data_IF_117920752630
#
_entry.id   IF_117920752630
#
_cell.length_a   1.000
_cell.length_b   1.000
_cell.length_c   1.000
_cell.angle_alpha   90.00
_cell.angle_beta   90.00
_cell.angle_gamma   90.00
#
_symmetry.space_group_name_H-M   'P 1'
#
loop_
_entity.id
_entity.type
_entity.pdbx_description
1 polymer ?
#
# COMPACT_ATOMS: atom_id res chain seq x y z
N UNK A 1 13.53 -6.36 4.96
CA UNK A 1 13.26 -5.13 5.05
C UNK A 1 12.33 -5.05 6.63
N UNK A 2 12.85 -4.40 7.07
CA UNK A 2 12.37 -4.29 8.57
C UNK A 2 10.79 -3.58 8.64
N UNK A 3 9.72 -4.45 9.60
CA UNK A 3 8.14 -3.85 9.72
C UNK A 3 8.12 -3.54 10.72
N UNK A 4 7.45 -1.99 10.64
CA UNK A 4 7.26 -1.52 11.68
C UNK A 4 5.01 -1.01 11.40
N UNK A 5 4.42 -1.39 12.26
CA UNK A 5 2.79 -1.31 12.42
C UNK A 5 2.32 -0.93 13.48
N UNK A 6 1.24 0.07 13.48
CA UNK A 6 0.69 0.17 14.24
C UNK A 6 0.16 -0.90 14.50
N UNK A 7 -0.37 -1.05 15.66
CA UNK A 7 -1.59 -1.99 16.39
C UNK A 7 -2.56 -1.40 17.66
N UNK A 8 -3.57 -1.67 17.40
CA UNK A 8 -4.43 -1.17 18.23
C UNK A 8 -5.45 -2.21 19.19
N UNK A 9 -6.06 -2.09 20.43
CA UNK A 9 -6.61 -2.65 21.21
C UNK A 9 -7.88 -2.15 21.21
N UNK A 10 -8.89 -2.53 22.23
CA UNK A 10 -9.94 -1.39 22.54
C UNK A 10 -9.48 -0.33 23.68
N UNK A 11 -8.70 -0.22 23.70
CA UNK A 11 -8.15 0.43 25.18
C UNK A 11 -6.88 1.47 24.91
N UNK A 12 -5.78 0.90 24.29
CA UNK A 12 -4.45 1.35 24.22
C UNK A 12 -4.33 1.07 22.67
N UNK A 13 -2.84 1.57 22.30
CA UNK A 13 -2.64 1.26 21.18
C UNK A 13 -0.71 0.94 20.91
N UNK A 14 -0.10 0.08 20.13
CA UNK A 14 0.87 -0.05 20.54
C UNK A 14 1.77 0.12 19.11
N UNK A 15 3.29 -0.02 19.12
CA UNK A 15 4.23 0.07 17.51
C UNK A 15 4.46 -1.48 18.17
N UNK A 16 4.59 -2.34 17.14
CA UNK A 16 5.14 -3.54 16.98
C UNK A 16 5.96 -3.25 15.39
N UNK A 17 7.62 -4.10 16.04
CA UNK A 17 8.53 -4.37 15.29
C UNK A 17 8.57 -5.51 14.89
N UNK A 18 9.48 -5.72 13.58
CA UNK A 18 9.41 -7.06 13.19
C UNK A 18 10.30 -6.90 12.46
N UNK A 19 11.51 -7.89 12.64
CA UNK A 19 12.77 -8.18 12.22
C UNK A 19 12.65 -9.46 11.64
N UNK A 20 13.00 -10.20 10.71
CA UNK A 20 12.96 -11.75 10.01
C UNK A 20 14.39 -12.43 10.89
N UNK A 21 13.63 -13.84 11.65
CA UNK A 21 14.84 -14.19 12.22
C UNK A 21 14.17 -14.27 13.85
N UNK A 22 13.45 -12.73 14.10
CA UNK A 22 13.45 -12.06 15.49
C UNK A 22 12.59 -12.24 16.15
N UNK A 23 12.32 -12.74 17.75
CA UNK A 23 10.80 -12.42 18.05
C UNK A 23 10.37 -10.58 18.01
N UNK A 24 9.12 -10.85 18.04
CA UNK A 24 8.32 -9.48 17.62
C UNK A 24 9.09 -8.60 18.94
N UNK A 25 8.91 -7.61 18.93
CA UNK A 25 9.03 -6.22 20.01
C UNK A 25 7.66 -5.30 19.73
N UNK A 26 6.72 -5.78 20.71
CA UNK A 26 5.24 -5.06 20.83
C UNK A 26 5.64 -4.41 21.91
N UNK A 27 5.31 -2.98 21.95
CA UNK A 27 5.39 -2.29 23.00
C UNK A 27 4.14 -1.12 23.49
N UNK A 28 3.29 -0.92 23.96
CA UNK A 28 2.65 0.46 24.07
C UNK A 28 3.54 1.86 23.72
N UNK A 29 2.55 2.76 22.87
CA UNK A 29 3.14 3.95 21.89
C UNK A 29 1.89 4.71 21.90
N UNK A 30 2.07 5.94 22.20
CA UNK A 30 1.13 6.96 21.27
C UNK A 30 1.15 7.22 19.57
N UNK A 31 0.62 7.99 19.40
CA UNK A 31 0.68 8.15 18.24
C UNK A 31 1.56 9.09 17.54
N UNK A 32 2.17 10.20 18.68
CA UNK A 32 3.31 10.79 18.56
C UNK A 32 4.34 9.82 18.36
N UNK A 33 4.53 8.87 19.81
CA UNK A 33 5.80 8.00 19.54
C UNK A 33 5.86 7.15 18.55
N UNK A 34 4.67 6.26 18.19
CA UNK A 34 5.13 6.19 16.53
C UNK A 34 4.95 6.71 15.32
N UNK A 35 4.86 7.67 15.33
CA UNK A 35 5.48 8.67 14.43
C UNK A 35 6.58 8.94 14.39
N UNK A 36 7.00 8.93 15.42
CA UNK A 36 8.66 9.63 16.09
C UNK A 36 9.30 8.39 15.42
N UNK A 37 8.81 7.09 15.75
CA UNK A 37 9.99 6.00 15.29
C UNK A 37 9.92 5.42 13.97
N UNK A 38 8.35 6.03 12.96
CA UNK A 38 8.79 6.04 11.92
C UNK A 38 9.72 7.05 10.76
N UNK A 39 9.71 7.77 11.65
CA UNK A 39 10.68 8.70 11.07
C UNK A 39 12.18 8.13 11.01
N UNK A 40 12.90 7.62 12.63
CA UNK A 40 13.97 7.08 13.18
C UNK A 40 14.37 5.78 11.94
N UNK A 41 13.19 5.54 11.45
CA UNK A 41 13.54 4.11 10.99
C UNK A 41 13.07 4.59 9.51
N UNK A 42 13.05 5.75 9.02
CA UNK A 42 12.56 6.09 7.31
C UNK A 42 11.75 5.28 6.72
N UNK A 43 10.62 5.04 7.57
CA UNK A 43 9.27 4.57 7.18
C UNK A 43 8.03 5.23 7.06
N UNK A 44 8.10 6.79 7.34
CA UNK A 44 7.59 7.65 7.19
C UNK A 44 7.10 8.34 6.25
N UNK A 45 8.34 8.17 5.09
CA UNK A 45 7.95 8.85 3.45
C UNK A 45 8.35 8.10 2.26
N UNK A 46 8.45 8.14 1.45
CA UNK A 46 9.85 7.79 0.68
C UNK A 46 11.02 8.25 0.84
N UNK A 47 12.34 7.76 0.82
CA UNK A 47 13.06 7.76 0.75
C UNK A 47 14.43 7.50 -0.26
N UNK A 48 15.00 7.88 -1.18
CA UNK A 48 16.22 8.07 -1.80
C UNK A 48 17.39 6.90 -2.06
N UNK A 49 17.50 5.86 -2.47
CA UNK A 49 18.01 4.55 -1.88
C UNK A 49 17.81 3.85 -0.44
N UNK A 50 16.30 3.99 0.13
CA UNK A 50 16.23 3.35 1.14
C UNK A 50 14.91 2.02 0.96
N UNK A 51 15.49 1.06 1.53
CA UNK A 51 14.11 0.33 1.23
C UNK A 51 13.43 -0.05 2.61
N UNK A 52 12.40 0.82 1.88
CA UNK A 52 10.80 0.51 3.08
C UNK A 52 9.41 0.61 2.71
N UNK A 53 8.93 0.74 3.22
CA UNK A 53 7.18 0.14 2.71
C UNK A 53 6.72 0.84 1.78
N UNK A 54 7.08 1.99 1.18
CA UNK A 54 6.57 2.67 0.20
C UNK A 54 7.90 2.35 -1.51
N UNK A 55 8.95 1.97 -0.99
CA UNK A 55 9.89 1.00 -1.97
C UNK A 55 8.67 0.15 -2.75
N UNK A 56 8.55 -0.93 -1.61
CA UNK A 56 7.95 -2.50 -1.35
C UNK A 56 6.68 -2.20 -2.20
N UNK A 57 5.76 -1.54 -1.71
CA UNK A 57 4.16 -1.29 -2.10
C UNK A 57 3.41 -0.18 -3.13
N UNK A 58 4.44 0.39 -3.27
CA UNK A 58 4.76 1.39 -4.48
C UNK A 58 3.47 2.35 -3.53
N UNK A 59 3.35 2.41 -2.94
CA UNK A 59 2.79 3.93 -1.90
C UNK A 59 2.87 5.14 -2.57
N UNK A 60 3.48 5.40 -3.83
CA UNK A 60 4.16 6.94 -3.92
C UNK A 60 3.46 7.13 -4.64
N UNK A 61 2.18 7.20 -5.27
CA UNK A 61 0.75 7.62 -6.15
C UNK A 61 1.40 6.53 -7.30
N UNK A 62 0.27 6.05 -7.74
CA UNK A 62 -0.12 5.91 -8.88
C UNK A 62 1.25 4.78 -9.67
N UNK A 63 1.27 3.80 -9.36
CA UNK A 63 1.27 3.04 -10.77
C UNK A 63 0.81 1.21 -10.23
N UNK A 64 -0.61 1.05 -10.49
CA UNK A 64 -1.46 -0.08 -10.82
C UNK A 64 -0.68 -0.16 -12.05
N UNK A 65 0.09 -1.02 -11.49
CA UNK A 65 0.56 -2.48 -12.48
C UNK A 65 -0.54 -2.75 -13.58
N UNK A 66 -0.95 -1.90 -14.81
CA UNK A 66 -1.92 -2.09 -15.89
C UNK A 66 -1.66 -3.47 -16.39
N UNK A 67 -2.43 -4.27 -15.27
CA UNK A 67 -3.43 -5.50 -15.94
C UNK A 67 -3.87 -5.43 -17.26
N UNK A 68 -3.09 -5.32 -18.33
CA UNK A 68 -4.01 -5.26 -19.66
C UNK A 68 -4.94 -5.87 -19.76
N UNK A 69 -6.23 -5.56 -19.18
CA UNK A 69 -7.47 -5.92 -19.45
C UNK A 69 -7.68 -5.90 -21.01
N UNK A 70 -6.90 -6.78 -21.97
CA UNK A 70 -7.27 -6.68 -23.41
C UNK A 70 -8.78 -6.10 -23.71
N UNK A 71 -9.06 -5.05 -24.79
CA UNK A 71 -10.30 -5.29 -25.00
C UNK A 71 -11.04 -6.35 -25.69
N UNK A 72 -12.33 -6.90 -25.02
CA UNK A 72 -13.20 -7.67 -25.94
C UNK A 72 -13.45 -7.52 -27.39
N UNK A 73 -13.33 -8.45 -28.08
CA UNK A 73 -13.39 -8.69 -29.74
C UNK A 73 -14.48 -7.92 -30.41
N UNK A 74 -14.16 -7.06 -30.97
CA UNK A 74 -15.19 -5.98 -31.34
C UNK A 74 -17.09 -6.54 -31.39
N UNK A 75 -17.56 -5.69 -30.63
CA UNK A 75 -19.13 -6.00 -30.95
C UNK A 75 -19.59 -5.08 -32.01
N UNK A 76 -19.96 -6.34 -33.27
CA UNK A 76 -20.16 -5.28 -34.16
C UNK A 76 -21.65 -4.67 -34.11
N UNK A 77 -21.06 -3.48 -34.70
CA UNK A 77 -22.13 -2.21 -34.95
C UNK A 77 -23.76 -2.79 -35.51
N UNK A 78 -24.58 -2.79 -35.17
CA UNK A 78 -25.65 -3.00 -35.42
C UNK A 78 -26.09 -2.32 -36.90
N UNK A 79 -26.17 -3.02 -37.77
CA UNK A 79 -26.76 -2.13 -39.03
C UNK A 79 -27.98 -1.17 -39.32
N UNK A 80 -27.68 0.03 -39.54
CA UNK A 80 -29.16 0.69 -39.90
C UNK A 80 -30.18 -0.31 -40.49
N UNK A 81 -31.06 -0.82 -40.03
CA UNK A 81 -32.62 -0.66 -41.00
C UNK A 81 -33.24 0.88 -41.69
N UNK A 82 -33.08 0.76 -42.66
CA UNK A 82 -33.55 1.40 -44.03
C UNK A 82 -34.92 1.09 -43.59
N UNK A 83 -36.20 1.86 -43.52
CA UNK A 83 -37.54 1.81 -43.60
C UNK A 83 -37.95 2.78 -45.03
N UNK A 84 -37.90 2.02 -45.78
CA UNK A 84 -38.99 2.78 -47.25
C UNK A 84 -40.51 2.43 -47.12
N UNK A 85 -41.18 3.13 -47.16
CA UNK A 85 -42.68 2.26 -47.02
C UNK A 85 -43.62 3.24 -46.63
#
# INVERSE_FOLDING_TARGET
MIVIRRLTDRRRAYTGIFLPGEAPQIFPTSDHEHARIMQIYLQDRPYDGVENDFSDYGLNGIALKAVAFAPAPDAKKPAANSAAG
#
